data_IF_028889534217
#
_entry.id   IF_028889534217
#
_cell.length_a   1.000
_cell.length_b   1.000
_cell.length_c   1.000
_cell.angle_alpha   90.00
_cell.angle_beta   90.00
_cell.angle_gamma   90.00
#
_symmetry.space_group_name_H-M   'P 1'
#
loop_
_entity.id
_entity.type
_entity.pdbx_description
1 polymer ?
#
# COMPACT_ATOMS: atom_id res chain seq x y z
N UNK A 1 26.54 17.07 -16.35
CA UNK A 1 25.45 15.44 -15.55
C UNK A 1 24.26 15.82 -14.52
N UNK A 2 23.04 15.84 -15.18
CA UNK A 2 22.44 15.49 -14.03
C UNK A 2 21.92 13.96 -13.47
N UNK A 3 22.85 13.50 -12.31
CA UNK A 3 22.14 12.24 -12.09
C UNK A 3 20.89 12.79 -11.56
N UNK A 4 19.69 11.84 -12.15
CA UNK A 4 18.44 11.71 -11.68
C UNK A 4 18.50 11.11 -10.42
N UNK A 5 18.95 11.62 -9.18
CA UNK A 5 18.60 11.27 -7.82
C UNK A 5 17.31 10.30 -8.46
N UNK A 6 17.46 8.87 -8.89
CA UNK A 6 16.18 7.88 -8.19
C UNK A 6 15.66 8.28 -7.02
N UNK A 7 14.37 8.60 -6.83
CA UNK A 7 13.72 8.81 -5.73
C UNK A 7 13.07 7.31 -5.58
N UNK A 8 13.58 6.59 -4.89
CA UNK A 8 13.07 5.46 -4.28
C UNK A 8 11.76 5.80 -3.55
N UNK A 9 10.69 4.86 -3.88
CA UNK A 9 9.31 5.01 -3.38
C UNK A 9 8.72 3.47 -2.93
N UNK A 10 8.49 3.35 -1.77
CA UNK A 10 7.92 2.46 -1.34
C UNK A 10 6.90 1.95 -1.02
N UNK A 11 6.22 1.73 -2.03
CA UNK A 11 4.62 0.88 -2.42
C UNK A 11 4.31 0.35 -0.95
N UNK A 12 2.39 0.75 -0.90
CA UNK A 12 2.03 -0.11 0.54
C UNK A 12 1.32 -1.29 0.18
N UNK A 13 2.00 -2.26 0.32
CA UNK A 13 1.67 -4.10 0.20
C UNK A 13 0.17 -4.45 0.37
N UNK A 14 -0.42 -4.90 -0.45
CA UNK A 14 -1.64 -5.61 -0.31
C UNK A 14 -2.67 -4.27 -0.70
N UNK A 15 -2.84 -3.21 -0.73
CA UNK A 15 -3.69 -2.03 -1.08
C UNK A 15 -3.85 -1.95 -2.43
N UNK A 16 -4.76 -1.89 -3.14
CA UNK A 16 -5.16 -1.27 -4.61
C UNK A 16 -6.56 -0.81 -4.52
N UNK A 17 -6.22 0.65 -5.54
CA UNK A 17 -7.75 1.82 -5.34
C UNK A 17 -7.60 1.99 -6.51
N UNK A 18 -8.88 2.25 -6.86
CA UNK A 18 -9.71 2.84 -8.02
C UNK A 18 -8.72 4.19 -8.71
N UNK A 19 -7.57 3.89 -9.57
CA UNK A 19 -7.11 5.38 -10.08
C UNK A 19 -7.59 6.61 -10.11
N UNK A 20 -8.75 6.41 -10.56
CA UNK A 20 -9.82 7.97 -10.57
C UNK A 20 -9.89 8.52 -9.04
N UNK A 21 -9.61 7.60 -7.74
CA UNK A 21 -9.72 8.27 -6.33
C UNK A 21 -8.38 8.67 -5.71
N UNK A 22 -7.52 8.35 -6.89
CA UNK A 22 -5.96 9.07 -6.11
C UNK A 22 -5.53 10.33 -7.41
N UNK A 23 -4.93 11.28 -7.09
CA UNK A 23 -4.46 11.99 -7.60
C UNK A 23 -3.06 11.54 -8.27
N UNK A 24 -2.98 12.85 -9.60
CA UNK A 24 -1.52 12.24 -10.52
C UNK A 24 -0.55 11.88 -9.99
N UNK A 25 0.18 12.28 -9.18
CA UNK A 25 1.19 12.33 -8.25
C UNK A 25 1.82 11.15 -7.30
N UNK A 26 0.50 10.62 -7.28
CA UNK A 26 0.42 9.23 -5.97
C UNK A 26 -0.11 8.23 -6.60
N UNK A 27 -0.05 8.35 -7.84
CA UNK A 27 -0.97 6.81 -8.75
C UNK A 27 0.02 5.85 -9.16
N UNK A 28 0.72 5.02 -8.59
CA UNK A 28 1.99 4.10 -9.33
C UNK A 28 0.92 3.02 -10.06
N UNK A 29 0.62 3.06 -11.38
CA UNK A 29 0.51 2.03 -12.14
C UNK A 29 1.51 0.87 -12.38
N UNK A 30 0.44 -0.01 -12.13
CA UNK A 30 1.45 -1.58 -12.32
C UNK A 30 1.27 -1.85 -13.78
N UNK A 31 2.15 -2.38 -14.35
CA UNK A 31 2.33 -2.70 -16.31
C UNK A 31 2.09 -4.23 -15.67
N UNK A 32 2.07 -4.77 -17.26
CA UNK A 32 2.15 -6.00 -17.26
C UNK A 32 2.95 -7.12 -16.42
N UNK A 33 4.24 -6.53 -17.19
CA UNK A 33 5.55 -6.61 -16.77
C UNK A 33 5.92 -6.85 -14.87
N UNK A 34 4.91 -6.00 -14.08
CA UNK A 34 5.12 -6.40 -12.55
C UNK A 34 6.04 -4.65 -12.24
N UNK A 35 6.52 -3.77 -12.96
CA UNK A 35 6.94 -2.68 -12.90
C UNK A 35 6.05 -1.81 -12.63
N UNK A 36 6.15 -0.19 -11.93
CA UNK A 36 5.17 0.48 -12.07
C UNK A 36 5.46 1.74 -12.50
N UNK A 37 4.26 2.26 -13.05
CA UNK A 37 5.03 3.86 -13.71
C UNK A 37 3.95 4.93 -12.83
N UNK A 38 4.26 6.40 -13.30
CA UNK A 38 3.41 7.51 -12.49
C UNK A 38 2.90 7.91 -13.94
N UNK A 39 1.53 8.18 -14.48
CA UNK A 39 0.40 8.48 -15.39
C UNK A 39 0.27 9.64 -14.88
N UNK A 40 0.75 10.94 -15.52
CA UNK A 40 0.70 12.46 -14.74
C UNK A 40 -0.08 12.75 -15.70
N UNK A 41 -0.46 12.75 -17.01
CA UNK A 41 -1.19 13.37 -18.08
C UNK A 41 -2.51 13.14 -18.82
N UNK A 42 -2.79 11.54 -18.53
CA UNK A 42 -4.00 11.16 -18.66
C UNK A 42 -5.08 10.62 -17.60
N UNK A 43 -6.40 11.44 -17.72
CA UNK A 43 -7.22 11.17 -17.07
C UNK A 43 -7.21 9.16 -16.73
N UNK A 44 -7.23 8.69 -15.52
CA UNK A 44 -7.18 7.05 -15.51
C UNK A 44 -8.50 6.45 -16.31
N UNK A 45 -8.35 5.37 -16.79
CA UNK A 45 -9.44 4.53 -16.75
C UNK A 45 -10.25 4.46 -15.58
N UNK A 46 -11.55 4.38 -15.44
CA UNK A 46 -12.69 4.42 -14.35
C UNK A 46 -11.85 2.75 -13.65
N UNK A 47 -11.77 1.97 -14.35
CA UNK A 47 -11.74 0.68 -14.03
C UNK A 47 -10.54 0.48 -13.62
N UNK A 48 -9.35 1.50 -14.09
CA UNK A 48 -8.05 1.12 -13.51
C UNK A 48 -7.64 1.33 -12.41
N UNK A 49 -6.71 0.38 -12.05
CA UNK A 49 -6.19 -0.35 -10.61
C UNK A 49 -4.53 0.05 -10.44
N UNK A 50 -4.31 1.56 -9.16
CA UNK A 50 -3.13 1.74 -8.69
C UNK A 50 -2.69 1.26 -7.62
N UNK A 51 -1.47 1.24 -7.33
CA UNK A 51 -0.90 1.40 -5.72
C UNK A 51 -0.30 2.82 -5.61
N UNK A 52 -0.19 2.92 -3.97
CA UNK A 52 0.37 4.55 -3.28
C UNK A 52 1.30 4.26 -2.67
N UNK A 53 1.97 5.41 -2.23
CA UNK A 53 3.15 5.02 -1.64
C UNK A 53 2.50 4.75 0.01
N UNK A 54 3.48 3.78 0.46
CA UNK A 54 3.50 3.53 2.25
C UNK A 54 3.46 4.82 2.75
N UNK A 55 4.16 5.83 2.66
CA UNK A 55 3.98 7.11 3.58
C UNK A 55 2.25 7.49 3.64
N UNK A 56 2.27 7.41 2.46
CA UNK A 56 0.11 7.89 2.40
C UNK A 56 -0.86 7.03 3.74
N UNK A 57 -0.40 5.33 3.58
CA UNK A 57 -0.91 4.32 4.15
C UNK A 57 -0.36 4.63 5.34
N UNK A 58 0.67 4.79 6.30
CA UNK A 58 1.28 4.65 7.16
C UNK A 58 0.81 5.29 8.34
N UNK A 59 0.06 5.13 9.71
CA UNK A 59 -0.51 5.64 10.26
C UNK A 59 0.34 6.25 11.14
N UNK A 60 1.24 6.26 11.60
CA UNK A 60 2.48 6.47 12.47
C UNK A 60 2.73 7.91 11.44
N UNK A 61 2.65 8.25 9.96
CA UNK A 61 2.96 9.86 9.36
C UNK A 61 1.96 10.83 10.02
N UNK A 62 2.70 11.91 10.48
CA UNK A 62 1.62 13.15 10.58
C UNK A 62 1.59 13.75 9.26
N UNK A 63 0.66 13.11 8.66
CA UNK A 63 -0.15 13.56 7.35
C UNK A 63 -1.57 14.42 7.51
N UNK A 64 -1.71 15.50 7.19
CA UNK A 64 -3.22 15.85 6.81
C UNK A 64 -3.66 14.98 7.02
N UNK A 65 -5.66 15.52 7.04
CA UNK A 65 -6.84 14.92 6.21
C UNK A 65 -6.57 15.15 5.21
N UNK A 66 -6.02 14.80 3.97
CA UNK A 66 -5.99 14.59 2.42
C UNK A 66 -6.84 13.97 2.09
N UNK A 67 -7.86 12.71 2.65
CA UNK A 67 -8.88 12.39 1.59
C UNK A 67 -9.74 11.28 2.48
N UNK A 68 -10.66 11.42 2.58
CA UNK A 68 -11.78 10.52 3.99
C UNK A 68 -11.27 9.25 3.39
N UNK A 69 -11.65 8.78 2.47
CA UNK A 69 -10.89 7.31 2.63
C UNK A 69 -9.32 6.35 2.92
N UNK A 70 -8.10 7.64 2.42
CA UNK A 70 -7.28 7.30 3.47
C UNK A 70 -6.87 7.38 4.38
N UNK A 71 -7.39 8.39 5.29
CA UNK A 71 -7.89 8.27 7.33
C UNK A 71 -8.58 6.85 7.16
N UNK A 72 -9.84 6.43 6.75
CA UNK A 72 -10.00 5.23 7.29
C UNK A 72 -8.68 4.42 6.95
N UNK A 73 -8.31 4.14 5.52
CA UNK A 73 -7.03 3.10 6.06
C UNK A 73 -6.23 3.16 6.59
N UNK A 74 -5.75 4.47 7.07
CA UNK A 74 -4.53 4.48 7.90
C UNK A 74 -5.28 4.43 9.45
N UNK A 75 -6.35 4.77 9.56
CA UNK A 75 -7.25 4.06 10.86
C UNK A 75 -6.99 2.68 11.12
N UNK A 76 -7.42 1.94 9.93
CA UNK A 76 -7.48 0.65 10.05
C UNK A 76 -6.06 -0.42 9.97
N UNK A 77 -5.14 0.56 9.50
CA UNK A 77 -3.50 0.16 9.63
C UNK A 77 -3.20 0.24 10.81
N UNK A 78 -3.20 1.25 11.72
CA UNK A 78 -3.08 1.48 13.22
C UNK A 78 -3.49 -0.02 13.89
N UNK A 79 -5.12 0.04 13.46
CA UNK A 79 -5.71 -1.23 14.46
C UNK A 79 -5.48 -2.44 13.94
N UNK A 80 -4.54 -3.02 12.47
CA UNK A 80 -3.94 -4.00 11.97
C UNK A 80 -1.98 -4.35 12.63
N UNK A 81 -1.91 -3.13 12.87
CA UNK A 81 -0.29 -2.71 13.48
C UNK A 81 -0.25 -3.42 14.90
N UNK A 82 -1.54 -2.82 15.89
CA UNK A 82 -2.16 -3.44 17.47
C UNK A 82 -2.16 -4.86 17.37
N UNK A 83 -3.13 -5.51 16.19
CA UNK A 83 -3.06 -6.94 16.37
C UNK A 83 -2.33 -7.64 16.28
N UNK A 84 -0.89 -7.20 15.09
CA UNK A 84 0.21 -7.98 14.93
C UNK A 84 1.04 -7.67 16.13
N UNK A 85 0.84 -6.95 16.87
CA UNK A 85 2.10 -6.32 18.14
C UNK A 85 1.71 -7.40 18.83
N UNK A 86 0.51 -7.69 19.53
CA UNK A 86 0.10 -8.61 20.09
C UNK A 86 0.80 -9.91 20.68
N UNK A 87 0.12 -10.59 21.69
CA UNK A 87 1.53 -11.95 22.11
C UNK A 87 1.36 -12.67 20.78
N UNK A 88 2.53 -13.11 20.03
CA UNK A 88 2.28 -14.26 19.08
C UNK A 88 1.23 -15.68 19.37
N UNK A 89 0.71 -16.03 18.65
CA UNK A 89 -0.22 -17.19 19.77
C UNK A 89 0.95 -18.53 19.77
N UNK A 90 0.50 -19.48 20.80
CA UNK A 90 1.57 -20.06 21.04
C UNK A 90 1.74 -21.14 19.77
N UNK A 91 3.16 -21.99 19.58
CA UNK A 91 3.28 -22.00 17.99
C UNK A 91 2.36 -23.79 18.16
N UNK A 92 1.87 -23.83 17.59
CA UNK A 92 1.36 -25.06 16.96
C UNK A 92 2.19 -26.55 17.39
N UNK A 93 1.59 -27.12 18.31
CA UNK A 93 2.41 -28.78 18.35
C UNK A 93 2.90 -28.81 17.46
N UNK A 94 4.78 -29.36 16.93
CA UNK A 94 5.30 -29.64 16.10
C UNK A 94 5.32 -31.09 15.75
N UNK A 95 4.41 -31.71 16.55
CA UNK A 95 3.71 -33.29 16.19
C UNK A 95 2.33 -32.91 15.19
N UNK A 96 2.98 -32.93 14.00
CA UNK A 96 2.04 -33.47 12.82
C UNK A 96 0.84 -34.69 13.19
N UNK A 97 -0.41 -34.81 12.73
CA UNK A 97 -1.29 -36.06 12.96
C UNK A 97 0.13 -36.58 11.96
N UNK A 98 -0.68 -38.39 12.49
CA UNK A 98 0.37 -39.36 12.15
C UNK A 98 -1.18 -39.51 10.60
N UNK A 99 -0.49 -39.27 9.20
CA UNK A 99 -0.61 -39.64 7.88
C UNK A 99 -0.84 -41.05 7.54
N UNK A 100 -1.69 -41.60 8.60
CA UNK A 100 -2.07 -43.17 8.64
C UNK A 100 -2.25 -44.11 7.34
#
# INVERSE_FOLDING_TARGET
MATLEQDWVLLEPGVTILAHLVPAEHRWIELSDGRVTVYGVCPPDGSQRCRIEHRLACAKQPLPDLWPWLTALRNENARAAERRSGPEPPRPPEVWPDAG
#
